data_IF_238994167898
#
_entry.id   IF_238994167898
#
_cell.length_a   1.000
_cell.length_b   1.000
_cell.length_c   1.000
_cell.angle_alpha   90.00
_cell.angle_beta   90.00
_cell.angle_gamma   90.00
#
_symmetry.space_group_name_H-M   'P 1'
#
loop_
_entity.id
_entity.type
_entity.pdbx_description
1 polymer ?
#
# COMPACT_ATOMS: atom_id res chain seq x y z
N UNK A 1 -12.18 -18.47 3.42
CA UNK A 1 -10.39 -17.75 3.59
C UNK A 1 -10.05 -17.45 1.97
N UNK A 2 -9.99 -16.36 1.16
CA UNK A 2 -9.48 -16.19 -0.02
C UNK A 2 -8.42 -16.36 0.27
N UNK A 3 -7.32 -17.59 -0.37
CA UNK A 3 -6.05 -17.81 -0.33
C UNK A 3 -5.01 -16.31 -1.44
N UNK A 4 -3.99 -16.09 -1.16
CA UNK A 4 -3.15 -14.88 -1.76
C UNK A 4 -2.96 -14.78 -3.33
N UNK A 5 -3.53 -13.96 -3.79
CA UNK A 5 -3.50 -13.36 -4.76
C UNK A 5 -2.31 -14.20 -6.04
N UNK A 6 -2.79 -14.74 -7.09
CA UNK A 6 -1.44 -14.81 -7.84
C UNK A 6 -0.42 -13.32 -8.36
N UNK A 7 0.51 -13.47 -8.46
CA UNK A 7 1.80 -12.57 -9.35
C UNK A 7 1.07 -11.88 -10.24
N UNK A 8 -0.04 -12.16 -11.13
CA UNK A 8 -0.21 -12.16 -11.92
C UNK A 8 -1.48 -11.08 -12.26
N UNK A 9 -2.23 -11.37 -10.93
CA UNK A 9 -3.45 -10.66 -10.47
C UNK A 9 -2.88 -9.36 -9.84
N UNK A 10 -2.01 -9.48 -9.03
CA UNK A 10 -1.46 -8.18 -8.46
C UNK A 10 -1.12 -7.42 -9.52
N UNK A 11 0.17 -7.86 -10.46
CA UNK A 11 0.34 -6.84 -11.05
C UNK A 11 -0.54 -6.80 -12.29
N UNK A 12 -1.74 -6.93 -12.64
CA UNK A 12 -2.31 -6.26 -13.22
C UNK A 12 -3.19 -5.26 -12.40
N UNK A 13 -3.40 -5.41 -11.37
CA UNK A 13 -4.79 -4.81 -10.16
C UNK A 13 -3.04 -3.32 -9.87
N UNK A 14 -2.33 -3.42 -10.00
CA UNK A 14 -0.92 -2.57 -9.46
C UNK A 14 -0.60 -1.61 -11.05
N UNK A 15 -0.61 -2.11 -12.02
CA UNK A 15 -0.33 -1.47 -13.29
C UNK A 15 -1.86 -1.00 -13.76
N UNK A 16 -3.25 -0.90 -13.20
CA UNK A 16 -4.44 -0.16 -13.27
C UNK A 16 -4.49 0.59 -12.44
N UNK A 17 -4.36 0.44 -11.53
CA UNK A 17 -4.54 1.67 -10.37
C UNK A 17 -3.36 2.59 -10.19
N UNK A 18 -2.30 2.11 -10.53
CA UNK A 18 -1.42 2.90 -10.80
C UNK A 18 -1.02 4.10 -11.76
N UNK A 19 -1.63 3.86 -13.09
CA UNK A 19 -1.45 4.18 -14.24
C UNK A 19 -2.22 5.85 -13.36
N UNK A 20 -3.15 5.93 -12.69
CA UNK A 20 -3.56 7.45 -12.73
C UNK A 20 -2.48 8.13 -12.32
N UNK A 21 -2.49 9.41 -12.47
CA UNK A 21 -1.36 10.88 -12.04
C UNK A 21 -1.56 10.34 -10.25
N UNK A 22 -0.49 10.97 -10.29
CA UNK A 22 -0.60 11.42 -8.31
C UNK A 22 -0.38 12.18 -8.23
N UNK A 23 -1.72 12.09 -7.29
CA UNK A 23 -2.55 13.72 -6.59
C UNK A 23 -2.80 13.06 -5.21
N UNK A 24 -2.45 14.21 -3.95
CA UNK A 24 -3.04 13.46 -2.31
C UNK A 24 -4.09 13.37 -2.41
N UNK A 25 -4.68 12.90 -1.46
CA UNK A 25 -5.88 12.70 -1.77
C UNK A 25 -7.04 11.58 -2.07
N UNK A 26 -6.30 11.44 -3.24
CA UNK A 26 -6.72 10.70 -4.20
C UNK A 26 -5.94 9.60 -4.89
N UNK A 27 -4.66 9.68 -4.81
CA UNK A 27 -3.81 8.59 -6.21
C UNK A 27 -2.33 8.85 -5.34
N UNK A 28 -2.62 8.73 -4.20
CA UNK A 28 -1.15 8.90 -3.64
C UNK A 28 -0.32 7.37 -3.55
N UNK A 29 0.53 7.05 -2.62
CA UNK A 29 1.44 5.53 -2.41
C UNK A 29 0.44 5.06 -1.35
N UNK A 30 -0.22 5.94 0.17
CA UNK A 30 -1.28 5.02 0.88
C UNK A 30 -2.87 4.50 -0.26
N UNK A 31 -3.12 5.61 -0.94
CA UNK A 31 -4.69 5.11 -0.94
C UNK A 31 -4.61 4.67 -2.49
N UNK A 32 -3.43 4.94 -3.01
CA UNK A 32 -3.26 3.71 -4.56
C UNK A 32 -2.88 2.30 -3.72
N UNK A 33 -2.37 2.08 -3.12
CA UNK A 33 -1.90 0.69 -2.65
C UNK A 33 -3.23 0.27 -2.19
N UNK A 34 -4.22 0.93 -0.90
CA UNK A 34 -5.25 0.42 -0.73
C UNK A 34 -6.43 0.23 -1.89
N UNK A 35 -6.54 1.26 -2.97
CA UNK A 35 -6.99 0.60 -4.07
C UNK A 35 -6.63 -0.60 -4.48
N UNK A 36 -5.64 -0.95 -5.08
CA UNK A 36 -4.89 -2.18 -5.23
C UNK A 36 -5.66 -3.15 -4.53
N UNK A 37 -5.29 -2.83 -3.39
CA UNK A 37 -6.27 -3.92 -2.12
C UNK A 37 -7.64 -4.48 -2.28
N UNK A 38 -7.90 -3.49 -2.79
CA UNK A 38 -9.66 -3.21 -3.06
C UNK A 38 -9.74 -3.85 -4.08
N UNK A 39 -8.98 -3.93 -5.28
CA UNK A 39 -8.98 -4.25 -6.78
C UNK A 39 -8.42 -5.84 -6.30
N UNK A 40 -8.12 -6.35 -5.23
CA UNK A 40 -7.52 -7.81 -5.42
C UNK A 40 -9.13 -8.71 -4.09
N UNK A 41 -10.09 -7.84 -3.74
CA UNK A 41 -10.99 -8.14 -3.15
C UNK A 41 -11.12 -7.60 -1.72
N UNK A 42 -10.40 -7.29 -1.32
CA UNK A 42 -10.51 -6.53 -0.04
C UNK A 42 -11.46 -5.69 0.71
N UNK A 43 -11.76 -5.02 1.41
CA UNK A 43 -12.45 -4.22 1.99
C UNK A 43 -11.03 -2.93 2.04
N UNK A 44 -11.72 -1.80 1.74
CA UNK A 44 -10.68 -0.57 1.85
C UNK A 44 -10.01 -0.40 2.96
N UNK A 45 -8.74 -0.20 3.24
CA UNK A 45 -8.61 -0.37 4.41
C UNK A 45 -8.31 1.32 4.74
N UNK A 46 -8.07 2.24 3.61
CA UNK A 46 -8.04 3.32 4.04
C UNK A 46 -9.42 4.15 3.79
N UNK A 47 -10.26 3.67 3.99
CA UNK A 47 -11.89 4.38 4.23
C UNK A 47 -11.91 5.16 4.79
N UNK A 48 -11.64 5.26 6.20
CA UNK A 48 -11.43 6.84 7.04
C UNK A 48 -10.42 8.01 6.49
N UNK A 49 -9.79 7.48 5.43
CA UNK A 49 -9.02 8.42 5.51
C UNK A 49 -9.54 9.27 4.12
N UNK A 50 -10.25 8.91 3.81
CA UNK A 50 -11.16 9.19 2.01
C UNK A 50 -11.43 10.28 2.42
N UNK A 51 -11.83 11.09 3.53
CA UNK A 51 -12.44 11.82 3.85
C UNK A 51 -11.50 12.92 4.58
N UNK A 52 -11.36 14.14 3.66
CA UNK A 52 -10.97 15.13 4.47
C UNK A 52 -8.80 14.75 4.62
N UNK A 53 -8.75 13.73 3.66
CA UNK A 53 -7.17 13.67 3.24
C UNK A 53 -6.56 14.26 2.31
N UNK A 54 -5.99 15.35 3.00
CA UNK A 54 -5.05 16.16 1.99
C UNK A 54 -3.49 16.21 2.21
N UNK A 55 -2.70 16.66 1.09
CA UNK A 55 -1.09 16.54 1.58
C UNK A 55 -0.76 17.23 3.00
N UNK A 56 -1.66 18.33 3.79
CA UNK A 56 -1.04 18.44 5.28
C UNK A 56 -1.36 17.81 5.90
N UNK A 57 -2.43 17.45 5.90
CA UNK A 57 -2.70 15.67 7.05
C UNK A 57 -1.76 14.57 6.63
N UNK A 58 -1.59 14.27 5.16
CA UNK A 58 -0.92 13.51 5.17
C UNK A 58 0.58 13.37 6.07
N UNK A 59 1.10 14.48 5.93
CA UNK A 59 2.51 15.05 6.47
C UNK A 59 2.42 15.01 7.85
N UNK A 60 1.36 15.83 8.39
CA UNK A 60 0.94 15.61 9.83
C UNK A 60 0.66 14.04 10.71
N UNK A 61 0.27 13.24 9.69
CA UNK A 61 -0.37 12.17 10.09
C UNK A 61 1.20 11.19 10.35
N UNK A 62 2.28 11.58 9.36
CA UNK A 62 3.36 10.97 9.13
C UNK A 62 4.69 11.43 10.42
N UNK A 63 4.58 12.77 10.98
CA UNK A 63 4.99 13.10 11.63
C UNK A 63 4.60 12.79 12.95
N UNK A 64 2.55 13.01 13.18
CA UNK A 64 2.31 12.10 14.38
C UNK A 64 2.52 10.60 14.92
N UNK A 65 2.84 9.82 14.06
CA UNK A 65 3.11 8.29 14.06
C UNK A 65 4.85 8.03 14.33
N UNK A 66 5.47 9.17 13.52
CA UNK A 66 6.54 8.95 13.97
C UNK A 66 7.59 7.96 12.76
N UNK A 67 6.90 8.37 11.48
CA UNK A 67 7.12 8.12 9.99
C UNK A 67 5.77 7.15 9.40
N UNK A 68 6.15 6.78 8.30
CA UNK A 68 5.55 5.91 7.61
C UNK A 68 5.20 4.84 7.96
N UNK A 69 6.29 3.71 8.48
CA UNK A 69 6.35 2.13 9.10
C UNK A 69 5.55 2.29 10.25
N UNK A 70 5.51 3.41 10.94
CA UNK A 70 4.73 3.38 12.14
C UNK A 70 3.01 3.42 11.89
N UNK A 71 3.17 4.56 11.20
CA UNK A 71 1.50 5.09 10.52
C UNK A 71 0.96 4.00 9.62
N UNK A 72 1.46 3.11 9.19
CA UNK A 72 0.97 1.67 8.39
C UNK A 72 0.73 0.37 9.24
N UNK A 73 1.86 0.64 10.23
CA UNK A 73 1.67 -0.63 11.62
C UNK A 73 0.70 -0.67 12.61
N UNK A 74 0.10 0.62 12.17
CA UNK A 74 -1.56 0.77 13.59
C UNK A 74 -2.39 0.63 12.43
N UNK A 75 -2.64 0.66 11.07
CA UNK A 75 -3.65 0.12 10.06
C UNK A 75 -3.61 -1.26 10.08
N UNK A 76 -1.85 -2.00 9.84
CA UNK A 76 -2.02 -3.58 9.74
C UNK A 76 -2.51 -4.07 11.17
N UNK A 77 -2.05 -3.40 12.20
CA UNK A 77 -2.71 -3.69 13.42
C UNK A 77 -4.07 -3.94 13.69
N UNK A 78 -4.82 -3.33 13.48
CA UNK A 78 -6.02 -2.94 13.08
C UNK A 78 -7.00 -4.06 11.94
N UNK A 79 -6.24 -4.17 11.30
CA UNK A 79 -6.53 -5.12 10.32
C UNK A 79 -6.20 -6.29 10.70
N UNK A 80 -5.18 -6.72 11.67
CA UNK A 80 -4.99 -8.28 11.82
C UNK A 80 -3.31 -8.59 10.81
N UNK A 81 -3.06 -7.55 10.12
CA UNK A 81 -2.01 -8.47 9.28
C UNK A 81 -0.38 -8.57 10.05
N UNK A 82 -0.22 -9.23 10.31
CA UNK A 82 1.23 -9.75 11.03
C UNK A 82 2.16 -9.29 10.18
N UNK A 83 3.19 -8.83 10.90
CA UNK A 83 4.30 -8.83 9.97
C UNK A 83 4.82 -9.78 10.08
N UNK A 84 5.96 -10.31 8.53
CA UNK A 84 6.82 -11.07 8.19
C UNK A 84 7.98 -10.80 7.56
N UNK A 85 8.84 -11.75 7.36
CA UNK A 85 10.66 -11.45 6.91
C UNK A 85 10.15 -12.15 4.94
N UNK A 86 9.43 -12.83 4.94
CA UNK A 86 8.88 -13.67 3.49
C UNK A 86 7.52 -13.38 2.91
N UNK A 87 7.99 -12.45 2.13
CA UNK A 87 6.82 -11.40 1.61
C UNK A 87 5.90 -12.94 0.32
N UNK A 88 4.93 -12.53 0.19
CA UNK A 88 4.02 -13.01 -1.07
C UNK A 88 3.65 -12.03 -2.06
N UNK A 89 2.71 -12.11 -2.87
CA UNK A 89 2.14 -11.36 -4.08
C UNK A 89 1.01 -11.10 -3.03
N UNK A 90 0.40 -9.61 -2.58
CA UNK A 90 -0.50 -8.82 -2.64
C UNK A 90 -0.26 -8.36 -0.95
N UNK A 91 1.28 -8.86 -0.22
CA UNK A 91 1.89 -8.25 0.78
C UNK A 91 2.38 -7.37 0.83
N UNK A 92 1.91 -5.81 1.48
CA UNK A 92 2.25 -4.63 1.23
C UNK A 92 3.81 -4.45 2.50
N UNK A 93 4.59 -2.98 2.07
CA UNK A 93 5.79 -2.64 2.81
C UNK A 93 5.98 -1.14 2.92
N UNK A 94 6.64 -1.04 3.99
CA UNK A 94 6.84 0.38 4.31
C UNK A 94 7.84 0.25 4.31
N UNK A 95 9.12 1.36 3.37
CA UNK A 95 10.38 2.01 3.39
C UNK A 95 10.47 3.48 3.24
N UNK A 96 11.10 4.17 2.45
CA UNK A 96 10.78 5.57 2.02
C UNK A 96 9.34 5.97 1.23
N UNK A 97 8.34 4.63 1.01
CA UNK A 97 7.14 4.76 0.58
C UNK A 97 6.34 3.62 0.79
N UNK A 98 5.20 3.75 0.35
CA UNK A 98 4.33 2.30 0.54
C UNK A 98 4.54 1.37 -0.69
N UNK A 99 4.51 0.34 -0.49
CA UNK A 99 4.71 -0.65 -1.77
C UNK A 99 4.29 -2.27 -1.65
N UNK A 100 3.49 -2.42 -2.89
CA UNK A 100 2.83 -3.92 -2.74
C UNK A 100 3.97 -4.76 -3.66
N UNK A 101 4.09 -6.07 -3.11
CA UNK A 101 4.29 -7.72 -4.18
C UNK A 101 4.17 -7.96 -4.77
N UNK A 102 4.91 -7.49 -6.25
CA UNK A 102 3.91 -9.22 -6.91
C UNK A 102 4.55 -10.14 -6.89
N UNK A 103 5.40 -10.75 -5.79
CA UNK A 103 6.23 -12.06 -5.34
C UNK A 103 7.38 -11.81 -6.23
N UNK A 104 7.77 -10.95 -6.74
CA UNK A 104 8.65 -11.02 -7.69
C UNK A 104 9.71 -9.40 -7.38
N UNK A 105 9.02 -8.40 -7.65
CA UNK A 105 9.48 -6.83 -6.92
C UNK A 105 8.23 -6.46 -6.27
N UNK A 106 8.71 -5.14 -5.91
CA UNK A 106 8.48 -4.28 -4.87
C UNK A 106 7.49 -2.87 -5.76
N UNK A 107 6.38 -2.49 -6.00
CA UNK A 107 5.89 -1.91 -6.80
C UNK A 107 5.08 -0.62 -5.94
N UNK A 108 5.63 0.85 -5.93
CA UNK A 108 5.27 2.13 -5.10
C UNK A 108 4.76 2.64 -6.33
N UNK A 109 3.32 3.83 -5.92
CA UNK A 109 3.08 4.71 -6.65
C UNK A 109 3.84 6.11 -7.18
N UNK A 110 4.14 6.03 -8.18
CA UNK A 110 4.66 6.93 -8.14
C UNK A 110 4.18 7.91 -9.46
N UNK A 111 4.86 9.22 -10.41
CA UNK A 111 4.54 10.90 -10.45
C UNK A 111 2.83 10.00 -11.49
N UNK A 112 3.47 9.36 -12.89
CA UNK A 112 2.80 9.39 -14.04
C UNK A 112 2.71 7.24 -13.94
N UNK A 113 2.56 6.83 -12.30
CA UNK A 113 2.89 5.36 -13.06
C UNK A 113 2.92 4.89 -11.99
N UNK A 114 3.08 3.13 -12.13
CA UNK A 114 4.38 2.34 -10.96
C UNK A 114 5.34 2.34 -11.29
N UNK A 115 6.47 2.71 -9.75
CA UNK A 115 8.03 2.47 -10.15
C UNK A 115 8.49 1.40 -9.09
N UNK A 116 9.50 0.50 -9.62
CA UNK A 116 9.97 -0.57 -9.07
C UNK A 116 10.60 -0.02 -7.97
N UNK A 117 10.57 -0.52 -6.45
CA UNK A 117 11.41 0.14 -5.17
C UNK A 117 11.91 -1.18 -5.09
N UNK A 118 13.13 -0.65 -3.68
CA UNK A 118 13.92 -1.87 -3.06
C UNK A 118 12.78 -2.10 -2.18
N UNK A 119 13.39 -3.80 -1.69
CA UNK A 119 12.45 -4.46 -0.18
C UNK A 119 12.14 -3.20 1.09
N UNK A 120 11.26 -3.50 1.06
CA UNK A 120 10.67 -2.01 2.38
C UNK A 120 11.45 -2.72 3.66
N UNK A 121 11.42 -1.82 4.40
CA UNK A 121 12.01 -1.91 5.86
C UNK A 121 11.06 -2.67 6.54
N UNK A 122 9.86 -2.45 6.56
CA UNK A 122 9.31 -3.80 7.12
C UNK A 122 7.73 -4.12 6.15
N UNK A 123 7.43 -5.50 6.36
CA UNK A 123 6.73 -5.84 5.42
C UNK A 123 5.05 -6.55 6.48
N UNK A 124 4.38 -6.56 5.80
CA UNK A 124 3.19 -6.96 6.25
C UNK A 124 2.31 -7.96 5.57
N UNK A 125 1.93 -9.10 6.00
CA UNK A 125 1.29 -10.27 5.25
C UNK A 125 -0.29 -9.73 4.97
N UNK A 126 -0.93 -9.51 3.67
CA UNK A 126 -2.15 -9.30 3.73
C UNK A 126 -3.33 -9.76 3.80
N UNK A 127 -2.74 -11.50 2.89
CA UNK A 127 -3.61 -12.19 2.50
C UNK A 127 -3.30 -13.82 2.66
#
# INVERSE_FOLDING_TARGET
MSGAPSPEAVQRAVSRVFSRRFAWGEADCCLAVADVLCALGLPDPAALWRLGYDRKWAEAALVGAGGLAALIGDVAKEQGWPRVCSPQPGDIGAGATLAICDGRRWWAKGARGMVAVPVPDVIWRVF
#
